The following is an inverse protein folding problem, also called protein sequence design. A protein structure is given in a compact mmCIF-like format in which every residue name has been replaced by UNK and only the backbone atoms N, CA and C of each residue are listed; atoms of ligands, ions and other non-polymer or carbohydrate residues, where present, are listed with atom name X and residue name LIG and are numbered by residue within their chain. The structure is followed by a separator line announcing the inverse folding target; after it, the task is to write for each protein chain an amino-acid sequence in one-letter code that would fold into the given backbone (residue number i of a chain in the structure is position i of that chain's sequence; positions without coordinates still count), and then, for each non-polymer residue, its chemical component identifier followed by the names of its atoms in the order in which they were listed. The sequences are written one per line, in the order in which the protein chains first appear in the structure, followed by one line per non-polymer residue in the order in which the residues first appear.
data_IF_820208527259
#
_entry.id   IF_820208527259
#
_cell.length_a   1.000
_cell.length_b   1.000
_cell.length_c   1.000
_cell.angle_alpha   90.00
_cell.angle_beta   90.00
_cell.angle_gamma   90.00
#
_symmetry.space_group_name_H-M   'P 1'
#
loop_
_entity.id
_entity.type
_entity.pdbx_description
1 polymer ?
#
# COMPACT_ATOMS: atom_id res chain seq x y z
N UNK A 1 -4.06 -21.44 14.73
CA UNK A 1 -5.08 -20.45 15.00
C UNK A 1 -5.15 -19.17 14.68
N UNK A 2 -3.82 -18.72 14.96
CA UNK A 2 -3.10 -17.52 14.51
C UNK A 2 -3.64 -16.93 12.75
N UNK A 3 -3.19 -18.07 12.29
CA UNK A 3 -3.54 -17.61 10.90
C UNK A 3 -5.26 -17.38 10.76
N UNK A 4 -5.97 -18.45 11.59
CA UNK A 4 -7.65 -17.92 11.41
C UNK A 4 -7.90 -16.65 11.82
N UNK A 5 -7.20 -16.29 12.65
CA UNK A 5 -7.41 -14.57 13.14
C UNK A 5 -7.06 -13.61 12.09
N UNK A 6 -5.72 -14.21 11.97
CA UNK A 6 -5.72 -12.96 10.54
C UNK A 6 -6.07 -12.97 9.59
N UNK A 7 -6.84 -14.32 9.07
CA UNK A 7 -7.94 -14.28 7.82
C UNK A 7 -8.62 -13.80 8.14
N UNK A 8 -9.96 -13.69 9.50
CA UNK A 8 -10.39 -12.94 9.72
C UNK A 8 -10.72 -11.52 9.53
N UNK A 9 -9.22 -10.99 9.97
CA UNK A 9 -8.84 -9.62 9.89
C UNK A 9 -9.01 -9.34 8.78
N UNK A 10 -8.74 -9.62 7.50
CA UNK A 10 -8.07 -9.65 6.39
C UNK A 10 -10.05 -9.32 6.13
N UNK A 11 -10.45 -10.09 5.82
CA UNK A 11 -11.98 -10.57 5.62
C UNK A 11 -12.86 -9.08 6.46
N UNK A 12 -12.53 -8.70 7.46
CA UNK A 12 -13.65 -7.56 8.29
C UNK A 12 -12.48 -5.95 7.34
N UNK A 13 -11.53 -6.06 6.76
CA UNK A 13 -11.05 -4.91 5.77
C UNK A 13 -11.95 -5.05 4.91
N UNK A 14 -11.72 -5.74 4.19
CA UNK A 14 -12.17 -6.44 2.90
C UNK A 14 -13.98 -5.33 2.84
N UNK A 15 -14.73 -5.61 4.67
CA UNK A 15 -16.22 -5.06 4.70
C UNK A 15 -16.24 -3.80 5.20
N UNK A 16 -14.64 -3.03 4.87
CA UNK A 16 -14.68 -1.83 5.90
C UNK A 16 -14.38 -1.52 7.31
N UNK A 17 -14.82 -3.00 8.05
CA UNK A 17 -15.01 -2.83 8.97
C UNK A 17 -13.19 -3.05 10.15
N UNK A 18 -12.95 -1.77 10.19
CA UNK A 18 -11.34 -1.53 10.84
C UNK A 18 -11.49 -1.57 11.67
N UNK A 19 -12.34 -1.78 12.64
CA UNK A 19 -12.66 -2.03 14.66
C UNK A 19 -12.08 -3.47 14.43
N UNK A 20 -13.20 -4.21 14.23
CA UNK A 20 -12.88 -5.55 14.10
C UNK A 20 -12.00 -6.26 13.19
N UNK A 21 -11.48 -5.86 12.27
CA UNK A 21 -10.06 -6.38 11.66
C UNK A 21 -8.70 -5.91 12.51
N UNK A 22 -8.99 -4.84 13.11
CA UNK A 22 -7.85 -4.57 14.23
C UNK A 22 -7.75 -5.60 15.27
N UNK A 23 -9.16 -5.91 15.88
CA UNK A 23 -9.31 -6.33 17.18
C UNK A 23 -8.37 -8.26 16.46
N UNK A 24 -9.33 -8.42 15.71
CA UNK A 24 -8.58 -9.80 14.89
C UNK A 24 -7.29 -9.93 14.28
N UNK A 25 -6.43 -9.03 14.10
CA UNK A 25 -5.32 -8.58 14.33
C UNK A 25 -4.20 -8.95 15.26
N UNK A 26 -4.78 -8.25 16.20
CA UNK A 26 -4.48 -8.06 17.60
C UNK A 26 -4.30 -9.49 17.96
N UNK A 27 -5.33 -10.20 18.30
CA UNK A 27 -5.75 -11.55 18.55
C UNK A 27 -4.73 -12.79 17.88
N UNK A 28 -4.22 -11.90 16.82
CA UNK A 28 -3.31 -12.76 16.02
C UNK A 28 -1.56 -12.53 16.32
N UNK A 29 -1.33 -11.40 16.80
CA UNK A 29 -0.21 -11.10 17.70
C UNK A 29 -0.25 -11.93 19.38
N UNK A 30 -1.05 -11.42 19.81
CA UNK A 30 -1.45 -12.38 21.24
C UNK A 30 -1.04 -13.74 21.02
N UNK A 31 -1.64 -14.48 19.96
CA UNK A 31 -0.75 -15.60 19.76
C UNK A 31 0.02 -16.16 19.80
N UNK A 32 1.16 -15.40 18.25
CA UNK A 32 1.94 -15.04 17.93
C UNK A 32 2.90 -14.06 17.54
N UNK A 33 3.15 -13.61 18.53
CA UNK A 33 4.24 -12.07 18.23
C UNK A 33 5.15 -11.60 17.52
N UNK A 34 5.73 -13.14 16.74
CA UNK A 34 7.00 -13.17 15.57
C UNK A 34 5.57 -13.05 14.28
N UNK A 35 4.29 -12.80 14.10
CA UNK A 35 3.74 -13.06 12.73
C UNK A 35 3.83 -11.98 12.11
N UNK A 36 4.82 -11.72 11.24
CA UNK A 36 5.39 -10.71 10.66
C UNK A 36 4.14 -10.31 9.58
N UNK A 37 3.58 -10.77 9.23
CA UNK A 37 2.24 -9.86 8.02
C UNK A 37 1.13 -9.39 8.91
N UNK A 38 0.86 -10.12 10.18
CA UNK A 38 0.16 -9.10 11.20
C UNK A 38 0.56 -8.29 11.49
N UNK A 39 1.32 -7.44 11.88
CA UNK A 39 1.98 -6.20 11.63
C UNK A 39 1.68 -5.25 10.46
N UNK A 40 1.71 -5.72 9.00
CA UNK A 40 0.93 -5.18 7.68
C UNK A 40 0.38 -5.06 7.89
N UNK A 41 -0.96 -6.08 8.53
CA UNK A 41 -2.61 -6.03 8.49
C UNK A 41 -3.15 -5.42 9.15
N UNK A 42 -2.51 -5.23 10.51
CA UNK A 42 -2.72 -4.17 11.49
C UNK A 42 -2.90 -2.90 11.47
N UNK A 43 -1.46 -2.31 10.96
CA UNK A 43 -0.99 -1.38 10.15
C UNK A 43 -2.22 -0.82 9.05
N UNK A 44 -2.22 -1.45 8.02
CA UNK A 44 -2.96 -1.37 7.30
C UNK A 44 -4.61 -0.92 7.79
N UNK A 45 -5.28 -1.75 8.83
CA UNK A 45 -6.42 -1.61 9.44
C UNK A 45 -6.83 -0.36 10.08
N UNK A 46 -5.24 0.05 10.22
CA UNK A 46 -5.48 1.75 10.91
C UNK A 46 -5.22 2.38 10.22
N UNK A 47 -4.61 2.68 8.93
CA UNK A 47 -4.39 3.01 8.01
C UNK A 47 -5.49 3.72 7.47
N UNK A 48 -6.01 2.68 6.99
CA UNK A 48 -7.45 2.74 6.38
C UNK A 48 -8.57 3.07 7.54
N UNK A 49 -8.62 2.94 8.40
CA UNK A 49 -8.98 3.21 9.77
C UNK A 49 -9.00 4.73 10.09
N UNK A 50 -8.71 6.00 9.45
CA UNK A 50 -8.02 7.19 9.80
C UNK A 50 -7.06 7.11 10.83
N UNK A 51 -6.67 6.55 11.05
CA UNK A 51 -5.48 6.29 12.36
C UNK A 51 -4.02 6.33 12.32
N UNK A 52 -3.60 6.72 11.25
CA UNK A 52 -2.14 7.05 10.71
C UNK A 52 -1.14 7.15 11.57
N UNK A 53 -1.23 7.97 13.12
CA UNK A 53 -0.28 7.68 14.13
C UNK A 53 0.09 6.43 14.22
N UNK A 54 -0.88 5.44 14.84
CA UNK A 54 -1.11 4.21 15.54
C UNK A 54 -0.43 3.10 14.07
N UNK A 55 -1.06 4.07 13.19
CA UNK A 55 -0.48 2.57 11.77
C UNK A 55 1.10 2.97 11.65
N UNK A 56 1.49 3.94 11.93
CA UNK A 56 3.05 3.73 11.39
C UNK A 56 4.03 3.03 12.71
N UNK A 57 3.59 3.05 14.04
CA UNK A 57 3.96 2.05 14.91
C UNK A 57 4.19 0.49 13.82
N UNK A 58 2.84 -0.44 14.07
CA UNK A 58 2.85 -1.44 13.19
C UNK A 58 4.02 -1.06 11.73
N UNK A 59 3.46 -0.40 10.98
CA UNK A 59 4.04 -0.85 9.36
C UNK A 59 5.60 -0.32 9.89
N UNK A 60 5.98 0.39 11.03
CA UNK A 60 7.90 0.88 10.65
C UNK A 60 7.90 -1.05 11.33
N UNK A 61 7.59 -1.58 12.58
CA UNK A 61 7.51 -2.72 12.90
C UNK A 61 8.21 -3.82 11.77
N UNK A 62 6.65 -3.47 10.48
CA UNK A 62 6.81 -4.44 9.46
C UNK A 62 8.53 -4.14 8.95
N UNK A 63 8.70 -2.93 8.70
CA UNK A 63 9.90 -2.71 7.56
C UNK A 63 10.62 -3.05 8.33
N UNK A 64 11.12 -3.05 9.53
CA UNK A 64 12.34 -3.50 10.41
C UNK A 64 12.42 -4.91 10.26
N UNK A 65 11.50 -5.68 9.75
CA UNK A 65 11.70 -6.98 9.99
C UNK A 65 12.58 -7.87 8.46
N UNK A 66 12.82 -6.57 7.29
CA UNK A 66 13.43 -6.79 6.48
C UNK A 66 13.51 -5.16 5.70
N UNK A 67 14.49 -4.25 6.09
CA UNK A 67 14.47 -2.53 6.15
C UNK A 67 15.42 -2.67 4.63
N UNK A 68 15.52 -3.82 3.41
CA UNK A 68 15.87 -3.80 2.34
C UNK A 68 14.36 -3.66 1.32
N UNK A 69 13.90 -4.33 1.59
CA UNK A 69 12.15 -4.20 0.78
C UNK A 69 11.54 -2.93 0.65
N UNK A 70 11.44 -2.56 -0.58
CA UNK A 70 11.30 -1.10 -0.84
C UNK A 70 9.59 -1.28 -0.77
N UNK A 71 8.31 -2.49 -0.87
CA UNK A 71 7.12 -2.53 -0.74
C UNK A 71 6.91 -2.11 0.93
N UNK A 72 7.80 -2.93 2.01
CA UNK A 72 7.50 -2.54 2.85
C UNK A 72 8.01 -1.01 3.61
N UNK A 73 8.79 -0.59 2.85
CA UNK A 73 9.49 0.96 3.05
C UNK A 73 7.99 1.96 2.50
N UNK A 74 7.10 1.94 1.22
CA UNK A 74 6.10 1.94 1.18
C UNK A 74 5.12 1.95 1.90
N UNK A 75 4.77 0.55 2.46
CA UNK A 75 3.13 0.34 2.93
C UNK A 75 4.20 1.91 4.79
N UNK A 76 5.10 1.55 5.31
CA UNK A 76 5.38 2.75 6.55
C UNK A 76 5.34 3.89 5.83
N UNK A 77 5.32 4.24 4.87
CA UNK A 77 5.84 5.86 4.02
C UNK A 77 4.33 6.13 3.80
N UNK A 78 2.69 5.35 3.70
CA UNK A 78 1.78 6.17 3.49
C UNK A 78 1.35 6.14 4.89
N UNK A 79 1.16 5.50 5.51
CA UNK A 79 0.93 6.15 7.24
C UNK A 79 1.74 7.16 7.82
N UNK A 80 3.31 7.50 7.33
CA UNK A 80 3.66 9.26 7.88
C UNK A 80 3.25 9.72 6.75
N UNK A 81 3.22 9.95 5.78
CA UNK A 81 2.12 10.51 4.64
C UNK A 81 1.24 11.00 5.22
N UNK A 82 0.19 10.31 5.72
CA UNK A 82 -1.07 10.75 6.66
C UNK A 82 -1.02 11.32 7.93
N UNK A 83 0.14 11.10 8.40
CA UNK A 83 0.17 12.05 9.31
C UNK A 83 0.83 13.68 9.40
N UNK A 84 1.66 13.49 8.24
CA UNK A 84 1.61 15.08 7.41
C UNK A 84 2.69 15.07 6.15
N UNK A 85 2.47 15.14 4.91
CA UNK A 85 3.18 15.18 4.17
C UNK A 85 4.85 15.04 3.85
N UNK A 86 5.17 16.38 5.16
CA UNK A 86 6.93 16.25 5.02
C UNK A 86 7.27 15.50 5.99
N UNK A 87 6.53 14.48 7.33
CA UNK A 87 6.37 13.59 7.98
C UNK A 87 6.99 12.25 6.88
N UNK A 88 6.14 11.81 5.75
CA UNK A 88 6.03 10.69 4.89
C UNK A 88 7.55 11.08 4.33
N UNK A 89 7.82 12.53 3.49
CA UNK A 89 9.12 12.93 2.53
C UNK A 89 10.03 12.29 3.40
N UNK A 90 10.10 13.22 4.43
CA UNK A 90 11.44 13.14 5.76
C UNK A 90 11.39 11.56 6.03
N UNK A 91 10.59 10.52 6.27
CA UNK A 91 10.55 8.80 6.74
C UNK A 91 11.32 8.07 5.21
N UNK A 92 10.63 8.31 4.30
CA UNK A 92 11.57 8.03 2.95
C UNK A 92 12.49 8.03 2.28
N UNK A 93 12.71 9.28 2.81
CA UNK A 93 14.40 9.96 2.53
C UNK A 93 15.29 9.24 3.80
N UNK A 94 14.90 9.17 4.71
CA UNK A 94 15.80 8.68 5.55
C UNK A 94 15.93 6.97 5.68
N UNK A 95 15.51 6.32 5.51
CA UNK A 95 15.54 4.61 5.19
C UNK A 95 15.33 4.46 3.71
N UNK A 96 15.63 5.69 2.35
CA UNK A 96 16.07 5.17 1.31
C UNK A 96 17.16 4.60 0.79
N UNK A 97 18.21 4.96 1.82
CA UNK A 97 19.58 4.09 1.77
C UNK A 97 19.56 2.58 2.20
N UNK A 98 18.69 2.58 2.71
CA UNK A 98 18.58 0.95 3.47
C UNK A 98 17.86 0.09 2.45
N UNK A 99 17.02 0.71 1.62
CA UNK A 99 16.64 -0.34 0.43
C UNK A 99 17.69 -1.12 -0.95
N UNK A 100 17.00 -2.21 -1.05
CA UNK A 100 18.23 -3.06 -2.28
C UNK A 100 17.44 -2.39 -3.95
N UNK A 101 18.67 -1.69 -4.24
CA UNK A 101 18.80 -0.73 -5.17
C UNK A 101 19.17 -2.24 -6.38
N UNK A 102 18.88 -3.20 -6.35
CA UNK A 102 18.88 -4.07 -7.49
C UNK A 102 17.28 -4.37 -7.59
N UNK A 103 16.68 -3.94 -6.81
CA UNK A 103 15.04 -4.31 -6.70
C UNK A 103 14.44 -3.18 -7.63
N UNK A 104 13.39 -4.21 -8.27
CA UNK A 104 12.96 -2.70 -9.41
C UNK A 104 11.79 -1.89 -8.62
N UNK A 105 11.07 -2.36 -7.59
CA UNK A 105 10.52 -1.50 -7.12
C UNK A 105 10.95 -0.28 -6.31
N UNK A 106 12.42 -0.76 -6.03
CA UNK A 106 12.99 0.87 -5.47
C UNK A 106 13.03 2.28 -6.44
N UNK A 107 12.60 1.80 -8.09
CA UNK A 107 12.14 2.85 -8.54
C UNK A 107 10.82 3.43 -8.10
N UNK A 108 9.69 2.70 -7.36
CA UNK A 108 8.74 3.58 -7.00
C UNK A 108 8.87 4.26 -6.15
N UNK A 109 9.89 3.59 -5.13
CA UNK A 109 10.55 4.77 -3.58
C UNK A 109 10.76 5.95 -4.38
N UNK A 110 11.73 6.03 -5.36
CA UNK A 110 12.44 7.19 -6.21
C UNK A 110 11.48 7.98 -6.43
N UNK A 111 10.43 7.28 -7.10
CA UNK A 111 9.43 8.07 -7.84
C UNK A 111 8.60 9.15 -6.34
N UNK A 112 8.30 8.49 -5.62
CA UNK A 112 7.68 9.00 -4.24
C UNK A 112 8.61 10.39 -3.82
N UNK A 113 9.61 10.21 -3.22
CA UNK A 113 10.43 11.21 -3.32
C UNK A 113 10.93 12.26 -4.66
N UNK A 114 10.54 11.71 -5.71
CA UNK A 114 10.26 12.95 -6.53
C UNK A 114 11.63 12.93 -7.17
N UNK A 115 12.73 11.87 -7.35
CA UNK A 115 13.87 11.63 -7.92
C UNK A 115 14.09 11.15 -9.26
N UNK A 116 13.04 10.45 -9.38
CA UNK A 116 12.36 9.81 -11.04
C UNK A 116 11.28 9.94 -11.71
N UNK A 117 10.88 10.33 -12.57
CA UNK A 117 9.49 9.95 -13.24
C UNK A 117 8.83 8.72 -13.57
N UNK A 118 7.48 9.16 -13.51
CA UNK A 118 6.48 7.71 -14.29
C UNK A 118 6.99 6.81 -14.92
N UNK A 119 7.49 7.80 -16.32
CA UNK A 119 8.36 6.93 -17.39
C UNK A 119 9.58 5.80 -16.67
N UNK A 120 10.24 6.21 -15.94
CA UNK A 120 11.56 5.46 -15.32
C UNK A 120 10.88 4.22 -14.86
N UNK A 121 9.81 4.46 -14.00
CA UNK A 121 8.85 3.12 -13.25
C UNK A 121 8.45 1.93 -14.49
N UNK A 122 7.95 2.88 -15.57
CA UNK A 122 7.36 2.03 -16.68
C UNK A 122 8.01 1.33 -17.41
N UNK A 123 9.40 1.82 -17.29
CA UNK A 123 10.95 1.15 -18.47
C UNK A 123 11.43 -0.10 -17.64
N UNK A 124 11.26 -0.11 -16.00
CA UNK A 124 12.13 -0.59 -15.14
C UNK A 124 10.87 -1.90 -14.90
N UNK A 125 9.72 -1.67 -15.00
CA UNK A 125 9.50 -3.09 -15.30
C UNK A 125 9.58 -4.07 -16.20
N UNK A 126 10.59 -3.72 -16.81
CA UNK A 126 10.83 -5.56 -18.14
C UNK A 126 12.57 -5.81 -17.40
N UNK A 127 13.03 -4.92 -16.92
CA UNK A 127 13.94 -5.10 -16.18
C UNK A 127 14.34 -6.65 -15.88
N UNK A 128 15.25 -7.44 -16.24
CA UNK A 128 15.57 -8.86 -15.59
C UNK A 128 14.24 -9.35 -15.41
N UNK A 129 13.09 -9.34 -16.35
CA UNK A 129 11.82 -10.10 -16.21
C UNK A 129 11.67 -11.48 -16.81
N UNK A 130 11.81 -12.88 -16.17
CA UNK A 130 11.94 -14.23 -16.62
C UNK A 130 10.79 -14.85 -17.07
N UNK A 131 9.76 -14.29 -17.05
CA UNK A 131 8.09 -14.85 -17.41
C UNK A 131 6.91 -14.05 -17.69
N UNK A 132 6.17 -14.22 -18.49
CA UNK A 132 4.74 -14.00 -18.29
C UNK A 132 4.25 -13.39 -16.96
N UNK A 133 4.26 -14.45 -16.17
CA UNK A 133 3.91 -14.11 -14.90
C UNK A 133 4.12 -12.77 -13.87
N UNK A 134 5.58 -12.94 -14.25
CA UNK A 134 6.64 -12.16 -13.49
C UNK A 134 6.37 -10.76 -13.86
N UNK A 135 5.97 -10.89 -14.96
CA UNK A 135 5.40 -9.36 -15.70
C UNK A 135 4.27 -9.07 -15.12
N UNK A 136 3.16 -9.67 -14.92
CA UNK A 136 1.98 -9.52 -14.95
C UNK A 136 1.69 -9.08 -13.33
N UNK A 137 2.67 -9.64 -12.15
CA UNK A 137 2.96 -9.37 -11.07
C UNK A 137 3.53 -8.53 -10.77
N UNK A 138 4.12 -7.94 -11.39
CA UNK A 138 4.97 -6.30 -11.61
C UNK A 138 3.48 -5.81 -11.82
N UNK A 139 3.38 -5.96 -12.78
CA UNK A 139 2.23 -4.98 -13.28
C UNK A 139 1.21 -4.98 -12.17
N UNK A 140 0.69 -5.57 -11.93
CA UNK A 140 -0.09 -5.58 -10.19
C UNK A 140 -0.08 -4.34 -9.50
N UNK A 141 1.68 -4.57 -8.79
CA UNK A 141 2.26 -3.77 -8.08
C UNK A 141 2.39 -2.56 -8.89
N UNK A 142 2.83 -2.54 -9.44
CA UNK A 142 3.13 -0.81 -10.13
C UNK A 142 2.26 -0.06 -10.44
N UNK A 143 1.08 -1.07 -10.81
CA UNK A 143 -0.28 0.08 -10.89
C UNK A 143 -1.24 0.58 -9.55
N UNK A 144 -1.09 -0.29 -8.75
CA UNK A 144 -1.45 0.17 -7.26
C UNK A 144 -0.54 1.17 -6.88
N UNK A 145 0.77 1.18 -7.00
CA UNK A 145 1.23 2.29 -6.28
C UNK A 145 1.52 3.49 -7.05
N UNK A 146 1.30 3.34 -8.73
CA UNK A 146 1.23 4.86 -9.40
C UNK A 146 -0.21 4.80 -9.32
N UNK A 147 -1.11 4.37 -8.99
CA UNK A 147 -2.78 4.77 -8.30
C UNK A 147 -2.50 5.69 -6.67
N UNK A 148 -1.78 4.90 -6.14
CA UNK A 148 -1.53 5.84 -4.97
C UNK A 148 -0.71 7.12 -5.52
N UNK A 149 -0.05 7.14 -5.94
CA UNK A 149 0.71 8.30 -6.49
C UNK A 149 0.45 9.37 -6.81
N UNK A 150 -0.58 8.99 -8.33
CA UNK A 150 -1.70 9.50 -8.47
C UNK A 150 -2.65 10.37 -7.18
N UNK A 151 -3.39 9.87 -6.62
CA UNK A 151 -4.52 10.14 -5.36
C UNK A 151 -3.12 11.19 -4.37
N UNK A 152 -2.27 10.97 -4.37
CA UNK A 152 -1.44 12.20 -3.35
C UNK A 152 -1.27 13.22 -4.22
N UNK A 153 -1.19 13.31 -5.33
CA UNK A 153 -1.31 14.58 -6.75
C UNK A 153 -2.53 15.36 -6.89
N UNK A 154 -3.56 14.50 -6.00
CA UNK A 154 -4.78 14.96 -6.35
C UNK A 154 -5.36 14.56 -7.65
N UNK A 155 -5.51 13.83 -8.49
CA UNK A 155 -5.02 13.40 -9.85
C UNK A 155 -6.14 11.95 -9.82
N UNK A 156 -7.49 12.30 -9.02
CA UNK A 156 -8.01 10.63 -8.78
C UNK A 156 -8.88 10.56 -10.12
N UNK A 157 -9.12 10.93 -10.79
CA UNK A 157 -9.26 10.32 -12.30
C UNK A 157 -8.28 9.33 -13.19
N UNK A 158 -6.80 10.09 -12.74
CA UNK A 158 -5.49 8.98 -13.31
C UNK A 158 -5.59 7.80 -12.49
N UNK A 159 -5.25 8.28 -10.97
CA UNK A 159 -5.46 7.12 -9.70
C UNK A 159 -6.48 5.86 -10.29
N UNK A 160 -7.65 6.52 -10.15
CA UNK A 160 -8.75 5.21 -10.61
C UNK A 160 -8.59 4.11 -12.06
N UNK A 161 -7.61 5.13 -12.59
CA UNK A 161 -7.82 4.43 -14.27
C UNK A 161 -6.35 3.32 -13.86
N UNK A 162 -5.71 3.44 -13.24
CA UNK A 162 -4.41 2.85 -12.40
C UNK A 162 -5.13 1.62 -11.36
N UNK A 163 -5.97 2.13 -10.78
CA UNK A 163 -6.77 0.97 -9.71
C UNK A 163 -7.20 -0.02 -10.47
N UNK A 164 -7.89 0.98 -11.75
CA UNK A 164 -8.99 -0.56 -12.90
C UNK A 164 -7.64 -1.37 -13.46
N UNK A 165 -6.60 -0.77 -13.92
CA UNK A 165 -5.43 -1.61 -14.00
C UNK A 165 -4.81 -2.76 -13.33
N UNK A 166 -4.64 -2.14 -11.93
CA UNK A 166 -4.43 -3.41 -10.87
C UNK A 166 -4.73 -4.45 -11.03
N UNK A 167 -6.55 -4.47 -11.11
CA UNK A 167 -7.58 -5.35 -10.72
C UNK A 167 -7.09 -5.87 -12.32
N UNK A 168 -7.33 -5.41 -13.37
CA UNK A 168 -7.21 -6.68 -14.17
C UNK A 168 -6.03 -7.64 -14.88
N UNK A 169 -5.52 -7.37 -14.30
CA UNK A 169 -4.06 -8.13 -13.86
C UNK A 169 -4.48 -9.33 -12.99
N UNK A 170 -5.65 -9.85 -12.64
CA UNK A 170 -6.37 -10.77 -11.92
C UNK A 170 -5.05 -11.02 -10.57
N UNK A 171 -3.95 -10.69 -10.39
CA UNK A 171 -3.41 -11.29 -9.07
C UNK A 171 -4.15 -11.20 -8.26
N UNK A 172 -4.72 -12.04 -7.58
CA UNK A 172 -6.11 -11.80 -6.70
C UNK A 172 -5.30 -12.31 -5.08
N UNK A 173 -4.29 -13.21 -5.35
CA UNK A 173 -3.48 -13.21 -3.62
C UNK A 173 -2.17 -11.92 -3.84
N UNK A 174 -2.42 -11.17 -3.99
CA UNK A 174 -1.47 -9.76 -4.15
C UNK A 174 -2.13 -8.63 -2.93
N UNK A 175 -1.32 -8.35 -2.28
CA UNK A 175 -2.24 -7.13 -1.21
C UNK A 175 -2.29 -5.79 -2.34
N UNK A 176 -1.64 -5.79 -3.03
CA UNK A 176 -1.97 -4.48 -4.35
C UNK A 176 -2.91 -4.43 -4.98
N UNK A 177 -3.31 -5.79 -5.25
CA UNK A 177 -4.97 -6.40 -5.88
C UNK A 177 -6.30 -5.91 -5.34
N UNK A 178 -5.84 -6.46 -3.69
CA UNK A 178 -6.93 -6.27 -2.89
C UNK A 178 -6.86 -5.00 -2.43
N UNK A 179 -6.09 -3.84 -2.17
CA UNK A 179 -6.32 -2.65 -1.73
C UNK A 179 -6.44 -1.86 -3.06
N UNK A 180 -6.30 -2.23 -4.50
CA UNK A 180 -6.70 -1.28 -5.64
C UNK A 180 -8.52 -1.44 -5.77
N UNK A 181 -8.76 -2.12 -5.42
CA UNK A 181 -10.29 -2.63 -5.23
C UNK A 181 -11.08 -1.36 -3.91
N UNK A 182 -10.18 -1.51 -2.82
CA UNK A 182 -10.84 -0.38 -1.80
C UNK A 182 -10.45 0.98 -2.06
N UNK A 183 -9.24 1.33 -2.71
CA UNK A 183 -9.33 2.87 -3.27
C UNK A 183 -10.31 2.92 -4.01
N UNK A 184 -10.46 2.35 -5.07
CA UNK A 184 -11.56 2.94 -6.30
C UNK A 184 -13.05 2.54 -5.43
N UNK A 185 -13.57 1.55 -4.42
CA UNK A 185 -14.48 2.12 -3.86
C UNK A 185 -14.95 3.36 -3.03
N UNK A 186 -13.17 3.30 -2.35
CA UNK A 186 -13.32 5.42 -1.70
C UNK A 186 -13.65 5.84 -2.44
N UNK A 187 -12.84 6.16 -3.57
CA UNK A 187 -12.96 7.01 -4.87
C UNK A 187 -14.15 7.54 -5.22
N UNK A 188 -15.23 6.54 -5.16
CA UNK A 188 -16.34 6.48 -6.06
C UNK A 188 -17.33 7.62 -4.93
N UNK A 189 -17.24 6.86 -3.25
CA UNK A 189 -17.63 7.59 -2.33
C UNK A 189 -17.65 8.95 -1.89
N UNK A 190 -16.33 9.41 -2.26
CA UNK A 190 -16.10 10.32 -2.30
C UNK A 190 -16.61 11.39 -3.36
N UNK A 191 -16.60 10.65 -4.26
CA UNK A 191 -17.48 11.33 -5.61
C UNK A 191 -18.89 11.42 -5.28
N UNK A 192 -19.44 10.83 -4.76
CA UNK A 192 -21.48 10.55 -4.30
C UNK A 192 -21.19 11.73 -2.77
N UNK A 193 -20.49 11.78 -2.33
CA UNK A 193 -20.66 13.06 -0.89
C UNK A 193 -20.03 14.61 -1.42
N UNK A 194 -19.90 14.59 -2.55
CA UNK A 194 -19.16 15.99 -3.20
C UNK A 194 -20.26 16.42 -3.47
N UNK A 195 -20.77 17.68 -2.84
CA UNK A 195 -21.70 18.56 -2.88
C UNK A 195 -22.00 18.83 -4.33
N UNK A 196 -23.22 18.96 -4.81
CA UNK A 196 -24.00 19.42 -6.23
C UNK A 196 -23.81 20.80 -6.13
N UNK A 197 -22.83 21.13 -7.19
CA UNK A 197 -22.90 22.48 -7.33
C UNK A 197 -24.16 23.34 -8.30
N UNK A 198 -24.71 23.73 -7.30
CA UNK A 198 -26.28 24.14 -8.11
C UNK A 198 -25.50 25.23 -8.76
N UNK A 199 -25.40 25.53 -10.25
CA UNK A 199 -25.34 26.21 -11.14
C UNK A 199 -26.70 27.46 -11.19
#
# INVERSE_FOLDING_TARGET
LAEAYNSMGIHYIQQSDFIQAYDAFDSTLEINPEYDFAFLNRGIALYYGGRAELATNDLNLFFEKDDSDPFRALWAYFAHHDVSALEGQTYLASIRPTLDNEHWATTLVDLFLGTVTENDVLNSLLDGVKSQKALTDRLCEAYFYLGKFHMQQGNSGVASNYFKLALSTNVFDYVEHRYARMELNRLRDRASSAPVSEE
#
